data_IF_616555992496
#
_entry.id   IF_616555992496
#
_cell.length_a   1.000
_cell.length_b   1.000
_cell.length_c   1.000
_cell.angle_alpha   90.00
_cell.angle_beta   90.00
_cell.angle_gamma   90.00
#
_symmetry.space_group_name_H-M   'P 1'
#
loop_
_entity.id
_entity.type
_entity.pdbx_description
1 polymer ?
#
# COMPACT_ATOMS: atom_id res chain seq x y z
N UNK A 1 -19.70 -33.39 -61.38
CA UNK A 1 -18.83 -33.07 -59.92
C UNK A 1 -18.19 -31.79 -60.13
N UNK A 2 -18.97 -31.27 -58.96
CA UNK A 2 -18.78 -30.16 -58.70
C UNK A 2 -17.92 -29.80 -57.65
N UNK A 3 -16.81 -29.36 -57.63
CA UNK A 3 -15.23 -29.06 -56.76
C UNK A 3 -16.03 -28.05 -55.46
N UNK A 4 -15.63 -29.08 -54.54
CA UNK A 4 -15.64 -28.47 -53.18
C UNK A 4 -14.89 -26.85 -52.75
N UNK A 5 -15.83 -26.09 -52.66
CA UNK A 5 -15.64 -24.65 -52.51
C UNK A 5 -14.86 -24.73 -51.07
N UNK A 6 -13.44 -24.17 -50.86
CA UNK A 6 -12.74 -23.71 -49.94
C UNK A 6 -13.44 -22.99 -49.07
N UNK A 7 -13.66 -23.32 -47.67
CA UNK A 7 -14.30 -22.52 -46.69
C UNK A 7 -13.46 -21.43 -46.30
N UNK A 8 -13.33 -19.74 -46.66
CA UNK A 8 -12.38 -19.03 -46.20
C UNK A 8 -12.25 -18.65 -45.05
N UNK A 9 -11.30 -19.20 -44.44
CA UNK A 9 -11.12 -18.95 -42.81
C UNK A 9 -11.46 -17.10 -42.57
N UNK A 10 -12.60 -16.93 -41.64
CA UNK A 10 -12.61 -15.83 -41.19
C UNK A 10 -11.65 -15.30 -40.99
N UNK A 11 -10.81 -14.57 -41.31
CA UNK A 11 -9.88 -13.89 -40.26
C UNK A 11 -10.07 -12.93 -39.16
N UNK A 12 -10.66 -12.73 -38.36
CA UNK A 12 -10.58 -11.63 -37.30
C UNK A 12 -9.84 -11.17 -37.46
N UNK A 13 -10.34 -9.99 -37.28
CA UNK A 13 -9.30 -8.65 -37.17
C UNK A 13 -8.23 -8.61 -35.70
N UNK A 14 -7.18 -8.56 -35.52
CA UNK A 14 -6.53 -8.69 -34.65
C UNK A 14 -6.75 -7.84 -33.35
N UNK A 15 -6.68 -8.09 -31.87
CA UNK A 15 -7.60 -6.97 -31.27
C UNK A 15 -6.24 -5.73 -31.51
N UNK A 16 -7.17 -4.67 -31.17
CA UNK A 16 -6.21 -3.21 -31.45
C UNK A 16 -4.91 -3.83 -30.03
N UNK A 17 -3.70 -2.87 -30.66
CA UNK A 17 -3.04 -2.49 -29.75
C UNK A 17 -2.96 -1.50 -28.58
N UNK A 18 -2.17 -1.73 -27.40
CA UNK A 18 -2.98 -0.46 -26.19
C UNK A 18 -2.88 0.48 -26.83
N UNK A 19 -2.14 0.97 -27.48
CA UNK A 19 -1.62 2.72 -28.40
C UNK A 19 -2.68 2.84 -28.78
N UNK A 20 -3.02 1.73 -29.79
CA UNK A 20 -4.31 2.11 -30.51
C UNK A 20 -5.60 1.98 -29.72
N UNK A 21 -6.24 1.43 -28.69
CA UNK A 21 -6.92 1.47 -28.06
C UNK A 21 -7.58 3.08 -27.02
N UNK A 22 -5.75 3.68 -26.75
CA UNK A 22 -5.37 4.88 -26.36
C UNK A 22 -6.09 6.00 -27.56
N UNK A 23 -5.47 5.75 -28.72
CA UNK A 23 -5.76 6.96 -29.58
C UNK A 23 -7.80 6.19 -29.72
N UNK A 24 -7.85 5.22 -30.12
CA UNK A 24 -9.48 5.30 -30.40
C UNK A 24 -10.17 5.93 -29.76
N UNK A 25 -10.16 5.66 -28.22
CA UNK A 25 -11.07 5.78 -27.14
C UNK A 25 -10.16 7.59 -26.63
N UNK A 26 -9.58 8.29 -27.31
CA UNK A 26 -8.86 9.62 -26.91
C UNK A 26 -8.61 9.51 -25.33
N UNK A 27 -7.65 8.38 -25.19
CA UNK A 27 -7.30 8.60 -23.38
C UNK A 27 -6.23 9.17 -23.39
N UNK A 28 -6.10 10.69 -23.09
CA UNK A 28 -5.21 11.48 -22.39
C UNK A 28 -5.31 11.09 -21.17
N UNK A 29 -4.01 10.83 -20.63
CA UNK A 29 -3.66 10.63 -18.95
C UNK A 29 -4.12 11.75 -18.65
N UNK A 30 -4.61 12.02 -17.94
CA UNK A 30 -5.61 12.96 -16.70
C UNK A 30 -4.21 13.59 -15.43
N UNK A 31 -3.90 14.88 -15.63
CA UNK A 31 -3.14 14.95 -14.99
C UNK A 31 -3.51 15.10 -13.23
N UNK A 32 -5.21 15.37 -13.36
CA UNK A 32 -5.90 14.48 -12.21
C UNK A 32 -6.03 13.54 -11.32
N UNK A 33 -5.89 12.32 -12.76
CA UNK A 33 -5.68 11.43 -12.21
C UNK A 33 -4.46 10.63 -11.59
N UNK A 34 -2.78 11.55 -12.36
CA UNK A 34 -1.68 11.22 -12.26
C UNK A 34 -1.10 9.97 -12.26
N UNK A 35 -1.93 9.58 -13.97
CA UNK A 35 -1.92 8.14 -14.22
C UNK A 35 -0.72 7.64 -15.13
N UNK A 36 -0.11 6.64 -14.90
CA UNK A 36 1.50 6.46 -15.69
C UNK A 36 1.11 5.25 -16.10
N UNK A 37 0.94 5.06 -17.69
CA UNK A 37 0.21 3.61 -18.36
C UNK A 37 1.81 2.76 -18.56
N UNK A 38 1.79 1.35 -18.33
CA UNK A 38 2.79 0.72 -18.71
C UNK A 38 2.31 0.08 -19.97
N UNK A 39 2.64 0.50 -21.13
CA UNK A 39 2.17 -0.08 -22.63
C UNK A 39 3.18 -1.45 -23.23
N UNK A 40 4.39 -1.54 -22.65
CA UNK A 40 5.52 -2.49 -23.30
C UNK A 40 4.68 -3.76 -22.70
N UNK A 41 4.27 -4.60 -23.25
CA UNK A 41 4.33 -5.95 -22.66
C UNK A 41 5.48 -6.75 -21.97
N UNK A 42 6.34 -6.54 -22.53
CA UNK A 42 7.61 -7.35 -22.31
C UNK A 42 7.95 -7.28 -20.20
N UNK A 43 7.57 -5.94 -19.99
CA UNK A 43 7.16 -5.57 -18.73
C UNK A 43 6.50 -5.69 -18.13
N UNK A 44 5.27 -5.77 -18.30
CA UNK A 44 3.68 -6.46 -17.67
C UNK A 44 3.76 -8.13 -17.53
N UNK A 45 4.87 -8.15 -18.20
CA UNK A 45 4.99 -10.08 -18.88
C UNK A 45 5.99 -10.19 -17.38
N UNK A 46 6.58 -9.48 -17.29
CA UNK A 46 8.45 -9.44 -15.90
C UNK A 46 7.12 -9.17 -14.79
N UNK A 47 6.12 -8.23 -14.52
CA UNK A 47 5.50 -8.13 -13.44
C UNK A 47 4.81 -9.51 -13.05
N UNK A 48 3.85 -9.86 -13.84
CA UNK A 48 3.12 -11.27 -13.36
C UNK A 48 3.92 -12.15 -13.33
N UNK A 49 5.09 -12.60 -14.14
CA UNK A 49 6.24 -13.66 -13.88
C UNK A 49 6.46 -13.58 -12.42
N UNK A 50 7.18 -12.21 -12.18
CA UNK A 50 7.73 -11.86 -10.88
C UNK A 50 6.75 -11.79 -9.65
N UNK A 51 5.46 -11.61 -9.96
CA UNK A 51 4.52 -12.26 -8.67
C UNK A 51 4.29 -12.99 -8.45
N UNK A 52 4.24 -14.06 -9.38
CA UNK A 52 4.89 -15.81 -8.61
C UNK A 52 4.23 -16.54 -10.17
N UNK A 53 3.52 -17.70 -9.66
CA UNK A 53 2.40 -18.89 -10.53
C UNK A 53 1.68 -18.38 -9.93
N UNK A 54 0.91 -18.21 -11.23
CA UNK A 54 -0.78 -17.19 -11.56
C UNK A 54 -1.85 -18.36 -12.19
N UNK A 55 -1.26 -19.35 -12.08
CA UNK A 55 -2.31 -20.85 -12.95
C UNK A 55 -3.25 -21.22 -11.62
N UNK A 56 -4.63 -21.08 -12.18
CA UNK A 56 -5.69 -21.41 -11.78
C UNK A 56 -5.73 -20.42 -10.35
N UNK A 57 -5.11 -19.01 -10.55
CA UNK A 57 -5.09 -18.58 -9.42
C UNK A 57 -6.42 -17.14 -9.47
N UNK A 58 -7.32 -17.18 -8.23
CA UNK A 58 -8.25 -15.31 -8.73
C UNK A 58 -7.21 -14.20 -8.35
N UNK A 59 -7.38 -13.50 -9.45
CA UNK A 59 -6.49 -12.27 -9.47
C UNK A 59 -7.01 -11.24 -9.54
N UNK A 60 -7.04 -10.42 -7.90
CA UNK A 60 -7.16 -8.85 -8.18
C UNK A 60 -6.94 -7.48 -8.70
N UNK A 61 -7.06 -7.34 -9.84
CA UNK A 61 -6.25 -6.08 -10.28
C UNK A 61 -6.83 -4.61 -9.87
N UNK A 62 -5.89 -3.74 -9.04
CA UNK A 62 -6.09 -2.71 -9.12
C UNK A 62 -5.95 -2.05 -10.24
N UNK A 63 -6.88 -1.18 -10.60
CA UNK A 63 -6.60 0.28 -11.80
C UNK A 63 -5.62 -0.11 -12.54
N UNK A 64 -6.88 -1.43 -13.59
CA UNK A 64 -5.78 -1.97 -14.88
C UNK A 64 -5.23 -0.94 -15.71
N UNK A 65 -6.16 0.14 -16.40
CA UNK A 65 -6.03 1.81 -16.84
C UNK A 65 -6.56 0.69 -18.11
N UNK A 66 -5.37 0.77 -19.31
CA UNK A 66 -5.68 0.37 -20.25
C UNK A 66 -5.38 -1.04 -20.99
N UNK A 67 -5.21 -1.68 -19.37
CA UNK A 67 -5.77 -3.03 -19.48
C UNK A 67 -3.79 -3.93 -19.95
N UNK A 68 -3.07 -3.15 -19.79
CA UNK A 68 -1.32 -3.72 -19.89
C UNK A 68 -1.34 -5.13 -19.04
N UNK A 69 -1.17 -4.61 -17.64
CA UNK A 69 -1.16 -5.76 -16.71
C UNK A 69 -2.46 -6.57 -16.99
N UNK A 70 -3.71 -6.28 -17.12
CA UNK A 70 -4.54 -7.36 -16.69
C UNK A 70 -4.39 -8.26 -18.38
N UNK A 71 -3.99 -7.96 -19.87
CA UNK A 71 -3.63 -8.81 -20.87
C UNK A 71 -2.43 -9.74 -20.19
N UNK A 72 -1.32 -9.50 -19.96
CA UNK A 72 -0.21 -10.13 -19.06
C UNK A 72 -0.68 -11.38 -17.58
N UNK A 73 -1.76 -10.78 -17.03
CA UNK A 73 -2.46 -11.88 -16.20
C UNK A 73 -3.62 -12.94 -17.12
N UNK A 74 -4.14 -12.29 -18.13
CA UNK A 74 -4.84 -13.30 -18.86
C UNK A 74 -4.27 -14.62 -19.50
N UNK A 75 -2.82 -14.27 -19.84
CA UNK A 75 -2.25 -15.07 -20.68
C UNK A 75 -1.13 -16.02 -19.53
N UNK A 76 -1.42 -15.76 -18.36
CA UNK A 76 -0.79 -16.34 -17.36
C UNK A 76 -1.62 -18.02 -16.51
N UNK A 77 -2.92 -18.50 -17.39
CA UNK A 77 -3.52 -19.37 -17.24
C UNK A 77 -4.26 -18.94 -15.76
N UNK A 78 -4.76 -17.67 -15.26
CA UNK A 78 -5.73 -17.79 -14.12
C UNK A 78 -7.22 -18.16 -14.38
N UNK A 79 -7.65 -18.55 -13.09
CA UNK A 79 -8.89 -19.15 -13.17
C UNK A 79 -9.61 -18.04 -13.13
N UNK A 80 -9.69 -16.76 -12.48
CA UNK A 80 -10.54 -15.65 -13.05
C UNK A 80 -9.64 -14.51 -12.33
N UNK A 81 -10.00 -13.66 -13.07
CA UNK A 81 -9.30 -11.92 -12.93
C UNK A 81 -10.59 -10.76 -12.82
N UNK A 82 -10.23 -10.61 -11.61
CA UNK A 82 -11.23 -9.38 -11.47
C UNK A 82 -10.52 -7.92 -11.10
N UNK A 83 -10.94 -6.95 -11.91
CA UNK A 83 -10.34 -5.77 -11.93
C UNK A 83 -11.41 -4.38 -11.83
N UNK A 84 -10.94 -3.83 -10.59
CA UNK A 84 -11.29 -2.70 -10.47
C UNK A 84 -10.59 -1.25 -11.26
N UNK A 85 -11.75 -0.75 -11.82
CA UNK A 85 -11.55 0.42 -12.66
C UNK A 85 -12.08 1.94 -12.30
N UNK A 86 -11.75 3.17 -11.85
CA UNK A 86 -12.04 4.11 -11.15
C UNK A 86 -12.48 5.13 -12.57
N UNK A 87 -11.89 5.02 -13.35
CA UNK A 87 -12.00 5.95 -14.94
C UNK A 87 -12.52 5.49 -15.82
N UNK A 88 -14.20 6.07 -16.14
CA UNK A 88 -15.08 4.99 -16.86
C UNK A 88 -14.39 4.94 -18.50
N UNK A 89 -13.43 5.43 -19.22
CA UNK A 89 -13.07 5.82 -20.26
C UNK A 89 -11.95 4.59 -20.40
N UNK A 90 -11.68 3.81 -19.92
CA UNK A 90 -11.10 2.71 -19.52
C UNK A 90 -12.06 1.62 -19.99
N UNK A 91 -13.08 1.57 -19.40
CA UNK A 91 -14.32 0.53 -19.40
C UNK A 91 -14.13 -0.18 -21.06
N UNK A 92 -14.93 0.63 -21.61
CA UNK A 92 -15.03 0.21 -23.17
C UNK A 92 -13.67 -0.62 -23.77
N UNK A 93 -12.72 -0.71 -23.45
CA UNK A 93 -11.34 -1.29 -23.95
C UNK A 93 -11.00 -2.62 -22.78
N UNK A 94 -11.75 -2.66 -21.63
CA UNK A 94 -11.47 -3.82 -20.94
C UNK A 94 -12.89 -4.45 -21.24
N UNK A 95 -13.86 -3.99 -21.95
CA UNK A 95 -14.47 -5.01 -22.12
C UNK A 95 -14.59 -5.70 -23.84
N UNK A 96 -14.03 -5.30 -24.45
CA UNK A 96 -12.88 -5.60 -25.16
C UNK A 96 -12.46 -6.69 -25.09
N UNK A 97 -11.36 -6.87 -23.85
CA UNK A 97 -10.71 -7.91 -23.02
C UNK A 97 -11.13 -9.08 -22.74
N UNK A 98 -12.75 -8.45 -22.12
CA UNK A 98 -13.95 -9.27 -21.24
C UNK A 98 -14.15 -10.50 -22.54
N UNK A 99 -14.54 -10.18 -23.62
CA UNK A 99 -14.90 -10.76 -24.89
C UNK A 99 -13.77 -11.47 -25.83
N UNK A 100 -12.84 -11.28 -25.64
CA UNK A 100 -12.09 -12.05 -26.05
C UNK A 100 -11.38 -12.90 -25.11
N UNK A 101 -11.86 -13.20 -24.04
CA UNK A 101 -11.12 -13.89 -22.83
C UNK A 101 -12.95 -14.42 -22.39
N UNK A 102 -13.36 -14.56 -23.00
CA UNK A 102 -15.02 -15.37 -21.75
C UNK A 102 -14.97 -16.09 -20.77
N UNK A 103 -15.55 -15.84 -19.88
CA UNK A 103 -15.44 -16.43 -18.68
C UNK A 103 -14.29 -16.43 -17.83
N UNK A 104 -13.44 -15.25 -17.93
CA UNK A 104 -11.96 -15.32 -17.14
C UNK A 104 -12.11 -13.61 -16.59
N UNK A 105 -12.17 -12.85 -16.90
CA UNK A 105 -11.97 -11.07 -16.91
C UNK A 105 -14.07 -10.90 -16.70
N UNK A 106 -13.54 -9.98 -15.12
CA UNK A 106 -14.67 -9.22 -14.55
C UNK A 106 -14.63 -8.11 -14.33
N UNK A 107 -15.37 -7.31 -14.60
CA UNK A 107 -14.69 -5.62 -15.17
C UNK A 107 -15.76 -4.86 -13.74
N UNK A 108 -15.42 -4.68 -13.03
CA UNK A 108 -16.27 -3.77 -11.95
C UNK A 108 -15.89 -2.09 -11.87
N UNK A 109 -16.84 -1.13 -12.32
CA UNK A 109 -16.05 0.31 -12.39
C UNK A 109 -16.37 1.04 -10.87
N UNK A 110 -15.73 1.31 -10.37
CA UNK A 110 -15.03 1.64 -9.30
C UNK A 110 -13.73 1.95 -8.61
N UNK A 111 -13.69 2.82 -7.14
CA UNK A 111 -12.86 3.04 -6.52
C UNK A 111 -12.26 2.00 -5.81
N UNK A 112 -10.97 1.65 -5.90
CA UNK A 112 -9.81 0.57 -5.08
C UNK A 112 -9.81 0.68 -3.62
N UNK A 113 -10.00 2.74 -3.43
CA UNK A 113 -10.02 2.51 -2.09
C UNK A 113 -11.36 2.12 -1.13
N UNK A 114 -12.36 2.48 -1.75
CA UNK A 114 -13.41 2.10 -0.71
C UNK A 114 -14.08 0.80 -1.59
N UNK A 115 -13.82 0.41 -2.37
CA UNK A 115 -14.06 -1.28 -3.30
C UNK A 115 -13.95 -2.57 -1.85
N UNK A 116 -14.87 -3.23 -1.65
CA UNK A 116 -14.68 -4.44 -1.09
C UNK A 116 -14.55 -5.82 -1.93
N UNK A 117 -13.85 -6.34 -1.48
CA UNK A 117 -13.33 -7.41 -2.50
C UNK A 117 -13.79 -9.16 -1.46
N UNK A 118 -14.18 -8.73 -0.37
CA UNK A 118 -14.37 -9.94 0.68
C UNK A 118 -15.59 -10.85 -0.27
N UNK A 119 -16.24 -10.46 -0.38
CA UNK A 119 -17.15 -11.70 -1.72
C UNK A 119 -16.82 -11.66 -2.87
N UNK A 120 -16.21 -11.33 -3.71
CA UNK A 120 -15.46 -11.20 -5.10
C UNK A 120 -15.44 -12.38 -5.36
N UNK A 121 -14.47 -13.71 -4.46
CA UNK A 121 -14.50 -14.86 -4.85
C UNK A 121 -14.93 -15.56 -4.17
N UNK A 122 -14.82 -16.96 -4.50
CA UNK A 122 -15.67 -18.26 -3.68
C UNK A 122 -15.02 -18.48 -1.89
N UNK A 123 -15.55 -18.48 -1.17
CA UNK A 123 -15.11 -18.29 0.04
C UNK A 123 -14.68 -20.01 0.28
N UNK A 124 -14.70 -21.05 -0.69
CA UNK A 124 -13.55 -22.47 -0.82
C UNK A 124 -12.04 -21.47 -0.92
N UNK A 125 -11.61 -20.70 -0.98
CA UNK A 125 -10.71 -20.40 -1.44
C UNK A 125 -10.18 -19.58 -0.22
N UNK A 126 -10.93 -19.42 1.03
CA UNK A 126 -10.61 -18.77 1.97
C UNK A 126 -9.13 -19.91 2.68
N UNK A 127 -8.14 -19.82 3.16
CA UNK A 127 -7.15 -20.66 3.83
C UNK A 127 -7.11 -20.05 5.37
N UNK A 128 -7.03 -20.93 6.50
CA UNK A 128 -6.79 -20.38 7.37
C UNK A 128 -5.12 -19.53 7.44
N UNK A 129 -5.07 -18.81 8.43
CA UNK A 129 -3.88 -17.79 8.12
C UNK A 129 -2.69 -18.12 8.64
N UNK A 130 -2.56 -19.82 9.14
CA UNK A 130 -1.33 -20.18 9.68
C UNK A 130 -1.03 -21.17 8.08
N UNK A 131 -1.76 -21.42 7.57
CA UNK A 131 -1.76 -22.31 6.03
C UNK A 131 -0.93 -21.54 5.35
N UNK A 132 -0.30 -22.50 3.96
CA UNK A 132 -0.02 -21.31 2.81
C UNK A 132 -0.82 -20.30 2.09
N UNK A 133 -0.23 -19.31 1.45
CA UNK A 133 -1.16 -18.61 1.09
C UNK A 133 -2.32 -18.59 0.48
N UNK A 134 -3.62 -18.49 0.06
CA UNK A 134 -4.47 -18.68 -0.71
C UNK A 134 -4.07 -18.61 -2.42
N UNK A 135 -5.15 -19.17 -2.82
CA UNK A 135 -4.73 -19.30 -4.37
C UNK A 135 -5.45 -17.73 -4.92
N UNK A 136 -5.35 -16.31 -4.17
CA UNK A 136 -5.86 -15.28 -4.27
C UNK A 136 -4.55 -14.09 -4.08
N UNK A 137 -4.33 -13.30 -5.42
CA UNK A 137 -3.56 -12.66 -5.64
C UNK A 137 -3.89 -10.88 -6.16
N UNK A 138 -3.24 -10.24 -5.29
CA UNK A 138 -3.49 -8.54 -5.92
C UNK A 138 -2.48 -8.10 -6.21
N UNK A 139 -3.02 -7.48 -7.42
CA UNK A 139 -1.56 -7.22 -8.40
C UNK A 139 -2.21 -5.38 -9.01
N UNK A 140 -1.28 -4.95 -9.17
CA UNK A 140 -1.34 -3.49 -9.67
C UNK A 140 -0.23 -2.29 -10.09
N UNK A 141 -0.68 -1.91 -10.47
CA UNK A 141 0.02 -0.26 -11.58
C UNK A 141 -0.64 0.73 -11.03
N UNK A 142 -0.53 0.93 -9.95
CA UNK A 142 -1.58 2.64 -9.01
C UNK A 142 -0.70 3.68 -9.38
N UNK A 143 -1.37 4.93 -9.87
CA UNK A 143 -1.31 6.24 -9.80
C UNK A 143 -0.39 6.49 -8.06
N UNK A 144 0.78 6.50 -7.63
CA UNK A 144 1.52 7.41 -6.69
C UNK A 144 0.33 7.74 -5.75
N UNK A 145 -0.66 8.99 -6.01
CA UNK A 145 -1.04 9.31 -5.04
C UNK A 145 -2.59 8.42 -3.98
N UNK A 146 -2.25 7.24 -5.27
CA UNK A 146 -3.29 6.19 -4.68
C UNK A 146 -2.65 4.94 -3.73
N UNK A 147 -1.66 4.42 -4.18
CA UNK A 147 -0.83 3.44 -3.88
C UNK A 147 -0.09 3.47 -2.80
N UNK A 148 -0.07 4.74 -2.10
CA UNK A 148 0.46 5.39 -0.55
C UNK A 148 -0.75 5.08 0.12
N UNK A 149 -1.74 5.65 0.05
CA UNK A 149 -2.35 5.78 1.00
C UNK A 149 -3.82 4.06 1.12
N UNK A 150 -3.53 3.38 -0.46
CA UNK A 150 -3.60 1.70 -0.40
C UNK A 150 -3.01 0.89 0.57
N UNK A 151 -1.59 0.89 0.59
CA UNK A 151 -0.78 -0.08 1.34
C UNK A 151 -1.16 0.07 2.32
N UNK A 152 -0.94 1.46 3.11
CA UNK A 152 -1.75 1.98 4.66
C UNK A 152 -2.77 0.63 4.89
N UNK A 153 -3.77 1.04 4.03
CA UNK A 153 -5.03 0.51 4.49
C UNK A 153 -5.32 -1.24 4.34
N UNK A 154 -4.23 -1.77 3.36
CA UNK A 154 -4.32 -3.33 3.28
C UNK A 154 -2.92 -3.66 4.82
N UNK A 155 -2.13 -2.84 5.07
CA UNK A 155 -1.35 -3.23 6.12
C UNK A 155 -2.47 -3.42 7.47
N UNK A 156 -3.16 -2.15 8.03
CA UNK A 156 -4.35 -2.41 8.45
C UNK A 156 -5.59 -3.59 8.66
N UNK A 157 -5.80 -3.86 7.42
CA UNK A 157 -6.37 -4.69 7.02
C UNK A 157 -6.04 -6.05 6.86
N UNK A 158 -4.39 -6.12 7.40
CA UNK A 158 -3.84 -7.77 7.21
C UNK A 158 -3.93 -7.65 8.76
N UNK A 159 -3.75 -6.63 9.13
CA UNK A 159 -3.35 -6.36 11.11
C UNK A 159 -5.04 -6.56 11.79
N UNK A 160 -6.32 -6.53 11.20
CA UNK A 160 -7.52 -7.07 11.10
C UNK A 160 -7.77 -8.40 10.94
N UNK A 161 -6.86 -9.60 10.10
CA UNK A 161 -7.40 -10.37 9.58
C UNK A 161 -8.63 -9.94 7.97
N UNK A 162 -8.99 -8.79 7.96
CA UNK A 162 -10.23 -8.36 7.02
C UNK A 162 -9.71 -7.64 6.00
N UNK A 163 -11.10 -7.37 4.95
CA UNK A 163 -10.62 -6.84 3.34
C UNK A 163 -10.61 -8.21 2.67
N UNK A 164 -9.23 -7.43 1.96
CA UNK A 164 -8.58 -8.59 0.80
C UNK A 164 -7.89 -9.86 1.42
N UNK A 165 -8.07 -10.11 3.08
CA UNK A 165 -6.83 -10.98 3.75
C UNK A 165 -7.88 -12.03 4.40
N UNK A 166 -9.56 -12.10 4.46
CA UNK A 166 -10.22 -12.93 4.84
C UNK A 166 -10.46 -13.95 4.13
N UNK A 167 -9.48 -14.04 2.57
CA UNK A 167 -8.82 -15.19 2.06
C UNK A 167 -8.02 -15.92 3.01
N UNK A 168 -7.14 -15.03 3.79
CA UNK A 168 -5.74 -15.95 4.31
C UNK A 168 -4.62 -14.83 3.91
N UNK A 169 -3.32 -15.42 3.77
CA UNK A 169 -2.24 -14.38 3.87
C UNK A 169 -2.33 -13.95 1.97
N UNK A 170 -3.20 -13.61 1.35
CA UNK A 170 -3.30 -13.42 0.17
C UNK A 170 -2.23 -12.23 -0.16
N UNK A 171 -1.10 -12.65 -1.53
CA UNK A 171 0.09 -12.19 -1.83
C UNK A 171 -0.38 -10.50 -2.80
N UNK A 172 0.39 -9.65 -2.73
CA UNK A 172 0.49 -8.47 -3.26
C UNK A 172 1.84 -8.51 -3.89
N UNK A 173 1.55 -7.95 -5.58
CA UNK A 173 2.69 -7.36 -6.70
C UNK A 173 2.14 -6.01 -7.18
N UNK A 174 2.93 -4.55 -6.34
CA UNK A 174 2.47 -3.61 -6.40
C UNK A 174 3.71 -2.76 -6.86
N UNK A 175 3.60 -1.60 -7.68
CA UNK A 175 4.03 -0.68 -8.11
C UNK A 175 4.13 0.41 -6.99
N UNK A 176 5.12 0.81 -7.22
CA UNK A 176 5.15 2.65 -6.14
C UNK A 176 6.68 3.70 -6.61
N UNK A 177 6.66 4.44 -6.62
CA UNK A 177 7.87 5.27 -6.73
C UNK A 177 8.99 4.85 -5.92
N UNK A 178 10.30 4.88 -6.66
CA UNK A 178 11.32 4.15 -5.99
C UNK A 178 11.13 4.55 -4.80
N UNK A 179 11.70 5.67 -4.47
CA UNK A 179 11.60 5.90 -3.04
C UNK A 179 10.83 5.19 -2.03
N UNK A 180 9.56 5.17 -2.57
CA UNK A 180 8.75 4.72 -1.85
C UNK A 180 8.96 2.95 -1.73
N UNK A 181 8.88 2.47 -2.66
CA UNK A 181 9.58 1.14 -2.67
C UNK A 181 10.98 0.57 -1.73
N UNK A 182 12.07 1.71 -1.72
CA UNK A 182 12.87 1.67 -1.10
C UNK A 182 12.89 1.88 0.53
N UNK A 183 12.05 2.35 0.68
CA UNK A 183 11.52 2.86 2.36
C UNK A 183 10.70 1.54 2.72
N UNK A 184 10.01 1.28 2.14
CA UNK A 184 8.94 -0.20 2.11
C UNK A 184 9.71 -1.18 2.70
N UNK A 185 11.24 -1.34 1.95
CA UNK A 185 12.39 -2.53 2.15
C UNK A 185 13.42 -2.10 2.74
N UNK A 186 13.53 -1.01 3.48
CA UNK A 186 14.91 -0.38 3.97
C UNK A 186 14.65 -1.37 5.44
N UNK A 187 16.18 -1.98 5.39
CA UNK A 187 16.15 -2.37 6.89
C UNK A 187 17.03 -1.27 7.61
N UNK A 188 17.12 -1.55 8.97
CA UNK A 188 17.36 -1.25 10.56
C UNK A 188 18.88 -0.26 10.03
N UNK A 189 19.27 1.08 9.97
CA UNK A 189 20.25 1.58 9.47
C UNK A 189 19.96 2.43 8.34
N UNK A 190 19.91 1.89 7.56
CA UNK A 190 19.30 2.34 6.29
C UNK A 190 18.99 3.78 6.34
N UNK A 191 19.49 4.82 5.76
CA UNK A 191 19.35 6.22 5.26
C UNK A 191 17.65 6.04 4.64
N UNK A 192 17.27 5.29 3.79
CA UNK A 192 15.92 5.22 3.64
C UNK A 192 14.85 4.74 4.92
N UNK A 193 15.50 3.98 5.70
CA UNK A 193 14.25 3.60 6.79
C UNK A 193 13.68 4.65 7.05
N UNK A 194 12.27 4.38 7.61
CA UNK A 194 11.14 5.59 7.83
C UNK A 194 9.96 4.52 8.56
N UNK A 195 8.80 5.21 8.69
CA UNK A 195 7.34 5.27 9.23
C UNK A 195 7.16 3.89 8.36
N UNK A 196 6.75 3.68 7.29
CA UNK A 196 6.45 3.04 6.00
C UNK A 196 7.22 1.57 6.04
N UNK A 197 8.97 1.71 5.81
CA UNK A 197 9.30 0.70 6.55
C UNK A 197 9.04 -0.42 7.58
N UNK A 198 8.87 0.11 8.84
CA UNK A 198 8.44 -0.17 10.10
C UNK A 198 7.14 -0.75 10.04
N UNK A 199 6.23 0.12 9.26
CA UNK A 199 4.61 -0.82 9.19
C UNK A 199 4.21 -2.23 8.31
N UNK A 200 5.31 -2.10 7.18
CA UNK A 200 4.88 -3.21 6.53
C UNK A 200 6.42 -4.47 6.96
N UNK A 201 7.00 -4.24 7.22
CA UNK A 201 7.69 -5.31 7.75
C UNK A 201 7.94 -6.16 9.79
N UNK A 202 6.57 -5.26 10.15
CA UNK A 202 6.08 -6.17 11.05
C UNK A 202 4.89 -6.93 10.91
N UNK A 203 4.04 -6.61 9.29
CA UNK A 203 3.24 -7.56 9.50
C UNK A 203 2.94 -8.41 8.36
N UNK A 204 4.49 -8.20 7.42
CA UNK A 204 4.67 -8.85 5.91
C UNK A 204 6.21 -9.04 5.77
N UNK A 205 6.57 -10.13 5.04
CA UNK A 205 8.07 -9.70 4.20
C UNK A 205 7.50 -9.42 3.13
N UNK A 206 8.47 -8.13 2.82
CA UNK A 206 8.08 -6.99 2.21
C UNK A 206 9.33 -7.62 0.96
N UNK A 207 9.63 -7.43 -0.40
CA UNK A 207 10.71 -7.43 -0.91
C UNK A 207 10.80 -6.40 -2.32
N UNK A 208 11.66 -5.84 -2.63
CA UNK A 208 11.75 -5.01 -3.89
C UNK A 208 12.34 -6.19 -5.24
N UNK A 209 11.67 -6.19 -6.13
CA UNK A 209 11.47 -7.86 -7.16
C UNK A 209 12.76 -6.74 -8.16
N UNK A 210 12.38 -5.63 -9.01
CA UNK A 210 12.74 -5.19 -9.77
C UNK A 210 12.58 -3.26 -9.95
N UNK A 211 13.09 -2.36 -10.37
CA UNK A 211 13.27 -1.32 -10.41
C UNK A 211 12.61 -1.23 -12.12
N UNK A 212 11.65 -0.50 -12.62
CA UNK A 212 11.42 -0.09 -13.55
C UNK A 212 11.71 1.45 -13.86
N UNK A 213 12.17 1.48 -15.42
CA UNK A 213 13.16 2.83 -15.54
C UNK A 213 11.56 3.91 -15.92
N UNK A 214 11.71 4.90 -15.42
CA UNK A 214 10.21 5.94 -15.80
C UNK A 214 10.04 6.28 -17.10
N UNK A 215 11.20 6.38 -18.06
CA UNK A 215 10.55 6.08 -19.48
C UNK A 215 10.38 5.02 -20.23
N UNK A 216 9.67 4.05 -19.39
CA UNK A 216 8.72 2.89 -19.97
C UNK A 216 7.61 3.28 -19.86
N UNK A 217 7.13 4.05 -19.32
CA UNK A 217 5.97 4.44 -18.68
C UNK A 217 5.31 5.76 -19.97
N UNK A 218 4.04 5.95 -19.91
CA UNK A 218 3.22 6.67 -20.63
C UNK A 218 1.94 7.58 -19.65
N UNK A 219 2.14 8.59 -19.80
CA UNK A 219 3.50 9.70 -19.44
C UNK A 219 4.78 9.05 -19.06
N UNK A 220 5.93 10.10 -19.03
CA UNK A 220 6.98 9.32 -18.62
C UNK A 220 6.90 10.15 -17.36
N UNK A 221 6.31 9.40 -16.33
CA UNK A 221 6.84 10.05 -13.95
C UNK A 221 8.60 10.28 -14.34
N UNK A 222 8.63 11.36 -13.48
CA UNK A 222 10.01 12.67 -13.24
C UNK A 222 10.65 11.18 -12.35
N UNK A 223 9.44 10.25 -11.77
CA UNK A 223 11.23 9.07 -10.89
C UNK A 223 10.71 7.93 -11.82
N UNK A 224 11.73 6.88 -11.06
CA UNK A 224 11.71 5.66 -11.37
C UNK A 224 10.80 4.78 -10.67
N UNK A 225 10.26 3.46 -11.37
CA UNK A 225 9.13 2.55 -10.27
C UNK A 225 9.71 1.57 -10.03
N UNK A 226 9.57 0.93 -8.69
CA UNK A 226 9.87 -0.36 -7.96
C UNK A 226 8.68 -1.35 -7.82
N UNK A 227 8.79 -2.00 -7.82
CA UNK A 227 7.86 -3.49 -8.00
C UNK A 227 8.19 -3.84 -6.87
N UNK A 228 7.26 -4.15 -6.03
CA UNK A 228 7.13 -4.50 -4.45
C UNK A 228 6.33 -5.95 -4.32
N UNK A 229 7.09 -6.50 -3.95
CA UNK A 229 5.64 -8.02 -3.56
C UNK A 229 5.91 -8.15 -2.47
N UNK A 230 4.89 -8.51 -1.37
CA UNK A 230 4.76 -8.72 0.07
C UNK A 230 3.91 -9.87 -0.04
N UNK A 231 4.26 -10.71 1.32
CA UNK A 231 3.28 -11.68 1.87
C UNK A 231 2.84 -11.49 2.95
N UNK A 232 2.16 -11.68 3.66
CA UNK A 232 1.66 -11.30 4.89
C UNK A 232 2.29 -12.44 6.17
N UNK A 233 3.06 -12.31 7.18
CA UNK A 233 3.46 -12.94 7.87
C UNK A 233 2.51 -13.98 8.54
N UNK A 234 2.95 -15.21 9.17
CA UNK A 234 1.97 -15.66 9.91
C UNK A 234 1.67 -15.09 11.05
N UNK A 235 2.68 -15.12 12.12
CA UNK A 235 3.37 -14.25 13.25
C UNK A 235 3.65 -12.79 13.23
N UNK A 236 3.01 -11.84 13.23
CA UNK A 236 3.19 -10.53 13.07
C UNK A 236 4.47 -10.50 14.26
N UNK A 237 5.33 -9.05 13.64
CA UNK A 237 6.30 -9.43 14.46
C UNK A 237 6.19 -7.96 15.63
N UNK A 238 5.25 -7.79 15.74
CA UNK A 238 4.23 -7.05 16.97
C UNK A 238 3.23 -7.05 17.26
N UNK A 239 2.65 -7.33 18.06
CA UNK A 239 1.20 -8.10 18.39
C UNK A 239 0.36 -6.96 19.50
N UNK A 240 0.08 -5.77 18.27
CA UNK A 240 -0.58 -4.99 19.37
C UNK A 240 -1.55 -4.36 18.17
N UNK A 241 -2.32 -3.20 18.30
CA UNK A 241 -3.35 -2.71 17.69
C UNK A 241 -2.66 -1.62 16.54
N UNK A 242 -3.16 -2.13 15.00
CA UNK A 242 -2.81 -1.33 14.29
C UNK A 242 -1.96 0.48 14.58
N UNK A 243 -3.45 0.99 15.29
CA UNK A 243 -3.66 2.42 15.27
C UNK A 243 -2.12 2.70 16.56
N UNK A 244 -1.78 1.84 17.47
CA UNK A 244 -1.11 1.99 18.81
C UNK A 244 0.41 2.27 18.23
N UNK A 245 0.53 1.04 17.06
CA UNK A 245 1.65 0.66 16.50
C UNK A 245 2.29 2.15 15.88
N UNK A 246 1.13 2.33 14.62
CA UNK A 246 0.98 3.85 14.24
C UNK A 246 1.18 4.73 14.53
N UNK A 247 0.68 4.87 16.14
CA UNK A 247 0.86 6.06 16.81
C UNK A 247 2.15 6.20 16.75
N UNK A 248 2.89 4.96 17.43
CA UNK A 248 4.38 5.12 18.50
C UNK A 248 5.34 5.01 17.30
N UNK A 249 5.31 4.94 15.72
CA UNK A 249 6.26 4.34 14.65
C UNK A 249 6.31 6.20 14.25
N UNK A 250 4.97 6.54 14.52
CA UNK A 250 4.47 7.78 13.61
C UNK A 250 4.94 8.74 14.63
N UNK A 251 5.22 9.30 15.64
CA UNK A 251 5.83 10.35 16.86
C UNK A 251 7.25 9.59 16.76
N UNK A 252 8.42 8.37 16.61
CA UNK A 252 9.18 8.48 16.82
C UNK A 252 9.92 8.73 15.23
N UNK A 253 9.37 8.71 14.08
CA UNK A 253 10.15 9.11 12.90
C UNK A 253 10.12 10.61 12.49
N UNK A 254 8.88 11.05 13.92
CA UNK A 254 8.87 12.83 13.28
C UNK A 254 9.66 14.24 13.40
N UNK A 255 11.23 13.06 13.91
CA UNK A 255 12.10 14.06 14.28
C UNK A 255 13.24 13.36 14.15
N UNK A 256 13.44 13.02 12.32
CA UNK A 256 14.65 12.26 11.72
C UNK A 256 15.88 12.22 12.27
N UNK A 257 16.34 13.31 12.20
CA UNK A 257 18.13 14.07 13.11
C UNK A 257 18.22 13.95 14.36
N UNK A 258 16.99 13.73 15.07
CA UNK A 258 17.69 13.40 16.61
C UNK A 258 17.06 12.21 17.20
N UNK A 259 17.80 12.44 18.28
CA UNK A 259 17.22 11.24 19.40
C UNK A 259 15.65 11.01 19.18
N UNK A 260 15.52 9.58 19.16
CA UNK A 260 14.23 8.59 19.88
C UNK A 260 13.38 9.63 20.62
N UNK A 261 14.10 9.81 21.37
CA UNK A 261 13.65 9.88 23.13
C UNK A 261 13.04 11.53 22.79
N UNK A 262 13.38 12.32 21.56
CA UNK A 262 12.46 13.41 21.21
C UNK A 262 11.25 13.29 20.73
N UNK A 263 11.09 12.59 19.91
CA UNK A 263 9.93 11.76 19.04
C UNK A 263 9.05 10.83 19.89
N UNK A 264 9.54 9.92 20.91
CA UNK A 264 8.48 9.62 21.80
C UNK A 264 8.05 10.11 23.32
N UNK A 265 8.69 11.07 23.21
CA UNK A 265 8.41 12.41 24.68
C UNK A 265 7.02 12.68 23.94
N UNK A 266 6.70 13.21 22.61
CA UNK A 266 5.43 13.51 21.94
C UNK A 266 4.49 12.48 22.07
N UNK A 267 4.58 11.31 22.84
CA UNK A 267 3.36 10.44 23.39
C UNK A 267 3.01 11.07 24.86
N UNK A 268 3.40 11.92 25.34
CA UNK A 268 2.91 12.14 26.70
C UNK A 268 2.68 14.00 26.59
N UNK A 269 1.90 14.09 27.76
CA UNK A 269 1.53 15.53 27.76
C UNK A 269 2.91 16.17 28.44
N UNK A 270 3.32 17.41 28.28
CA UNK A 270 4.26 18.43 28.86
C UNK A 270 4.48 18.29 30.27
N UNK A 271 3.24 18.44 31.23
CA UNK A 271 3.59 17.84 32.43
C UNK A 271 4.00 16.68 32.81
N UNK A 272 4.09 15.74 32.32
CA UNK A 272 4.45 14.33 32.41
C UNK A 272 5.84 13.30 30.96
N UNK A 273 5.71 14.78 31.02
CA UNK A 273 6.60 14.04 29.34
C UNK A 273 7.95 13.61 29.93
N UNK A 274 9.07 14.15 30.93
CA UNK A 274 10.12 14.23 31.33
C UNK A 274 10.10 12.70 31.61
N UNK A 275 9.46 12.20 32.49
CA UNK A 275 9.45 11.30 33.54
C UNK A 275 8.99 9.64 32.59
N UNK A 276 7.80 10.23 32.11
CA UNK A 276 7.26 9.10 30.91
C UNK A 276 7.72 8.37 29.94
N UNK A 277 8.87 9.60 29.44
CA UNK A 277 9.42 9.02 27.83
C UNK A 277 10.63 8.19 28.86
N UNK A 278 11.62 8.84 30.03
CA UNK A 278 12.48 8.05 30.60
C UNK A 278 12.04 6.67 30.91
N UNK A 279 11.09 6.47 31.60
CA UNK A 279 10.28 4.78 32.08
C UNK A 279 9.83 4.37 30.74
N UNK A 280 9.52 5.08 30.04
CA UNK A 280 8.87 4.15 28.32
C UNK A 280 10.34 3.33 27.54
N UNK A 281 11.25 4.32 27.93
CA UNK A 281 13.07 3.59 27.08
C UNK A 281 13.34 2.46 28.17
N UNK A 282 13.03 3.15 29.64
CA UNK A 282 14.32 2.28 30.35
C UNK A 282 13.50 0.67 30.29
N UNK A 283 11.71 0.90 30.23
CA UNK A 283 11.00 -0.96 30.42
C UNK A 283 10.91 -1.52 29.20
N UNK A 284 11.02 -0.60 28.04
CA UNK A 284 11.60 -1.27 27.03
C UNK A 284 13.10 -1.37 26.46
N UNK A 285 14.26 -1.46 27.76
CA UNK A 285 15.59 -1.33 27.14
C UNK A 285 16.27 -1.27 25.92
N UNK A 286 15.93 0.00 25.35
CA UNK A 286 16.40 0.82 24.44
C UNK A 286 17.23 2.03 24.82
N UNK A 287 18.78 2.40 24.67
CA UNK A 287 19.04 3.66 24.68
C UNK A 287 18.41 4.98 24.18
N UNK A 288 18.14 5.75 24.67
CA UNK A 288 17.22 7.08 24.39
C UNK A 288 18.15 8.03 23.37
N UNK A 289 19.48 7.52 23.23
CA UNK A 289 20.05 8.29 22.30
C UNK A 289 20.15 7.85 20.49
N UNK A 290 19.27 6.57 20.57
CA UNK A 290 19.32 5.99 19.39
C UNK A 290 18.91 7.03 18.43
N UNK A 291 18.49 6.77 16.83
CA UNK A 291 18.30 7.92 16.31
C UNK A 291 17.25 6.98 15.71
N UNK A 292 16.20 7.55 15.21
CA UNK A 292 14.97 6.70 14.95
C UNK A 292 15.19 5.47 13.51
N UNK A 293 16.28 5.93 12.92
CA UNK A 293 17.26 4.77 11.48
C UNK A 293 17.37 3.54 12.22
N UNK A 294 18.13 3.95 13.37
CA UNK A 294 18.66 2.72 14.08
C UNK A 294 17.70 1.46 14.80
N UNK A 295 16.63 2.17 15.50
CA UNK A 295 15.59 1.47 16.08
C UNK A 295 15.07 0.32 14.79
N UNK A 296 15.24 -1.01 15.38
CA UNK A 296 15.31 -2.07 15.26
C UNK A 296 13.20 -2.63 15.31
N UNK A 297 12.86 -3.47 14.53
CA UNK A 297 11.59 -3.88 14.26
C UNK A 297 11.30 -4.34 16.51
N UNK A 298 12.28 -5.32 16.80
CA UNK A 298 12.22 -5.92 18.14
C UNK A 298 12.03 -4.45 19.27
N UNK A 299 12.60 -3.11 18.87
CA UNK A 299 13.22 -2.27 19.85
C UNK A 299 11.38 -1.94 19.31
N UNK A 300 11.32 -1.62 18.68
CA UNK A 300 9.37 -1.52 18.22
C UNK A 300 8.87 -2.30 18.83
N UNK A 301 8.94 -3.35 19.34
CA UNK A 301 7.70 -4.58 19.79
C UNK A 301 7.99 -3.95 21.10
N UNK A 302 8.90 -3.88 21.88
CA UNK A 302 9.35 -3.17 23.43
C UNK A 302 8.50 -1.90 23.66
N UNK A 303 9.09 -1.15 22.89
CA UNK A 303 8.05 0.29 22.90
C UNK A 303 6.30 0.04 22.98
N UNK A 304 6.32 -0.71 21.77
CA UNK A 304 4.27 -0.74 21.81
C UNK A 304 3.75 -1.59 22.80
N UNK A 305 4.82 -2.73 23.33
CA UNK A 305 4.11 -3.33 24.85
C UNK A 305 4.29 -2.46 25.86
N UNK A 306 5.27 -1.65 26.23
CA UNK A 306 5.30 -0.70 27.28
C UNK A 306 4.02 0.55 27.12
N UNK A 307 3.96 1.10 25.70
CA UNK A 307 3.80 1.89 25.66
C UNK A 307 2.10 1.57 26.04
N UNK A 308 1.52 0.51 25.25
CA UNK A 308 -0.06 -0.26 25.56
C UNK A 308 0.29 -0.21 27.22
N UNK A 309 0.76 -1.13 28.06
CA UNK A 309 0.72 -1.47 29.74
C UNK A 309 0.26 0.42 30.01
N UNK A 310 1.33 1.79 29.52
CA UNK A 310 1.20 2.76 30.00
C UNK A 310 -0.78 3.53 29.61
N UNK A 311 -0.96 2.40 28.61
CA UNK A 311 -2.03 3.32 28.05
C UNK A 311 -3.98 2.71 28.76
N UNK A 312 -3.31 1.54 29.52
CA UNK A 312 -4.15 0.38 29.84
C UNK A 312 -4.06 0.92 31.44
N UNK A 313 -2.43 1.75 31.51
CA UNK A 313 -3.11 2.48 33.57
C UNK A 313 -3.56 4.04 32.90
N UNK A 314 -3.64 4.68 32.05
CA UNK A 314 -4.29 6.06 31.94
C UNK A 314 -4.83 5.90 30.45
N UNK A 315 -6.27 5.75 30.70
CA UNK A 315 -6.70 5.38 29.49
C UNK A 315 -6.64 6.93 28.27
N UNK A 316 -6.11 8.36 29.16
CA UNK A 316 -6.36 9.65 28.11
C UNK A 316 -5.03 9.55 27.46
N UNK A 317 -3.98 8.84 28.02
CA UNK A 317 -2.77 8.58 26.94
C UNK A 317 -2.76 8.15 25.42
N UNK A 318 -3.60 7.22 25.05
CA UNK A 318 -3.96 7.10 23.67
C UNK A 318 -4.58 8.00 22.94
N UNK A 319 -5.52 8.81 23.06
CA UNK A 319 -6.30 9.73 22.85
C UNK A 319 -4.86 11.36 22.94
N UNK A 320 -4.27 11.26 23.68
CA UNK A 320 -3.43 12.84 23.38
C UNK A 320 -2.49 12.73 22.34
N UNK A 321 -2.91 13.84 21.90
CA UNK A 321 -2.16 14.93 20.38
C UNK A 321 -1.23 15.65 21.09
N UNK A 322 -0.41 15.93 20.75
CA UNK A 322 0.88 16.73 21.12
C UNK A 322 0.32 18.49 20.29
N UNK A 323 -0.28 18.12 19.36
CA UNK A 323 -0.27 19.21 18.33
C UNK A 323 -1.60 20.11 19.20
N UNK A 324 -2.36 19.66 19.91
CA UNK A 324 -3.65 19.96 20.14
C UNK A 324 -3.15 21.14 21.25
N UNK A 325 -2.17 20.27 22.40
CA UNK A 325 -1.65 21.00 23.45
C UNK A 325 -0.94 21.98 23.29
N UNK A 326 -0.34 21.73 21.74
CA UNK A 326 0.73 23.22 21.20
C UNK A 326 -0.26 24.11 20.61
N UNK A 327 -1.36 23.35 20.42
CA UNK A 327 -2.20 24.75 20.06
C UNK A 327 -3.12 25.55 20.98
N UNK A 328 -3.47 25.05 21.77
CA UNK A 328 -3.98 25.32 22.91
C UNK A 328 -3.00 26.65 23.69
N UNK A 329 -1.50 26.02 24.23
CA UNK A 329 -1.11 26.79 24.64
C UNK A 329 -0.41 28.41 23.79
N UNK A 330 -0.47 28.42 22.37
CA UNK A 330 -0.19 29.78 21.75
C UNK A 330 -1.56 30.52 21.64
N UNK A 331 -3.01 30.45 21.86
CA UNK A 331 -4.17 30.38 22.04
C UNK A 331 -3.93 31.94 23.29
N UNK A 332 -3.60 30.71 24.49
CA UNK A 332 -3.45 31.48 26.24
C UNK A 332 -2.69 32.42 26.07
N UNK A 333 -1.29 32.40 25.18
CA UNK A 333 -0.05 33.46 24.99
C UNK A 333 -0.63 34.54 24.51
N UNK A 334 -1.68 34.09 23.31
CA UNK A 334 -2.09 35.19 22.49
C UNK A 334 -2.95 36.00 23.82
N UNK A 335 -3.72 35.27 24.37
CA UNK A 335 -4.73 36.40 24.98
C UNK A 335 -3.95 36.89 26.23
N UNK A 336 -3.00 36.52 26.71
CA UNK A 336 -2.89 36.78 27.59
C UNK A 336 -1.56 37.97 26.96
N UNK A 337 -1.26 37.90 26.06
CA UNK A 337 -0.59 39.27 25.37
C UNK A 337 -1.53 40.23 24.80
N UNK A 338 -2.88 39.73 24.54
CA UNK A 338 -4.00 41.09 23.81
C UNK A 338 -4.61 41.83 25.69
N UNK A 339 -4.68 40.84 26.71
CA UNK A 339 -4.50 41.54 27.90
C UNK A 339 -3.65 42.08 28.68
N UNK A 340 -2.46 42.04 27.80
CA UNK A 340 -1.75 43.10 28.62
C UNK A 340 -0.88 44.72 27.85
N UNK A 341 -2.13 44.16 26.71
CA UNK A 341 -1.98 45.69 26.14
C UNK A 341 -3.46 46.32 26.12
N UNK A 342 -4.56 45.70 26.43
CA UNK A 342 -5.75 46.29 27.03
C UNK A 342 -5.38 47.17 28.68
N UNK A 343 -4.75 46.55 28.87
CA UNK A 343 -4.33 47.69 30.30
C UNK A 343 -3.24 48.41 30.23
N UNK A 344 -2.98 48.86 28.87
CA UNK A 344 -1.76 49.65 28.87
C UNK A 344 -2.36 50.87 28.26
N UNK A 345 -3.64 51.30 27.86
CA UNK A 345 -4.03 52.56 27.57
C UNK A 345 -5.14 52.88 28.43
#
# INVERSE_FOLDING_TARGET
MAAPGKLSTCRLPPLPTIREIIKLFRLQATKQLSQNFLLDLRLTDKIVRKAGSLANAYVYEVGPGPGGITRSILNADVAELLVVEKDTRFIPGLQMLSEAAPGKLRIVHGDVLTFKIEKAFSESLKRPWEDDPPNVHIIGNLPFSVSTPLIIKWLENISCRDGPFVYGRTQMTLTFQKEVAERLTANTGSKQRSRLSVMAQYLCNVRHIFTIPGRAFVPKPEVDVGVVHFTPLIQPKIEQPFKLVEKVVQNVFQFRRKYCHRGLGMLFPEAQRLENTGRLLELADIDPTLRPRQLSISHFKSLCEVYRRMCDEDPQLFAYNFREELRQRKTKKKEKQDDAKSYRL
#
